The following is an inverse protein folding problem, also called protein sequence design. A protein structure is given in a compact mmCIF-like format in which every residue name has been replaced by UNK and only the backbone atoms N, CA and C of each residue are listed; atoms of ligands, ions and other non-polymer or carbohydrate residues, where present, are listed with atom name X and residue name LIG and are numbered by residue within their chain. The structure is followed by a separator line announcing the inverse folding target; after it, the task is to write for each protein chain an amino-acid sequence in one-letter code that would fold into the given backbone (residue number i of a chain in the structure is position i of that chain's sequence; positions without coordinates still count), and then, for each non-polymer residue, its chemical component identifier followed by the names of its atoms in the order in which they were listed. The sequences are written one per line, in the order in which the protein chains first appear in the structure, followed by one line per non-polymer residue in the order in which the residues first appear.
data_IF_169370165598
#
_entry.id   IF_169370165598
#
_cell.length_a   1.000
_cell.length_b   1.000
_cell.length_c   1.000
_cell.angle_alpha   90.00
_cell.angle_beta   90.00
_cell.angle_gamma   90.00
#
_symmetry.space_group_name_H-M   'P 1'
#
loop_
_entity.id
_entity.type
_entity.pdbx_description
1 polymer ?
#
# COMPACT_ATOMS: atom_id res chain seq x y z
N UNK A 1 10.96 3.10 -22.44
CA UNK A 1 11.09 1.74 -22.02
C UNK A 1 9.77 1.09 -21.05
N UNK A 2 10.20 1.18 -19.72
CA UNK A 2 9.53 0.95 -18.51
C UNK A 2 8.40 1.52 -18.51
N UNK A 3 8.35 3.20 -19.06
CA UNK A 3 7.40 4.29 -18.20
C UNK A 3 6.64 4.58 -19.73
N UNK A 4 6.79 3.90 -20.63
CA UNK A 4 5.84 4.21 -21.55
C UNK A 4 5.34 2.33 -21.61
N UNK A 5 5.71 2.35 -21.20
CA UNK A 5 5.18 0.43 -20.71
C UNK A 5 3.84 0.52 -19.72
N UNK A 6 4.02 1.48 -18.33
CA UNK A 6 3.03 1.53 -17.77
C UNK A 6 2.20 2.51 -18.30
N UNK A 7 2.03 3.75 -18.99
CA UNK A 7 1.34 4.13 -19.45
C UNK A 7 0.19 3.45 -20.49
N UNK A 8 0.94 2.10 -21.51
CA UNK A 8 -0.07 1.81 -22.21
C UNK A 8 -0.84 0.73 -21.06
N UNK A 9 -0.17 0.42 -20.23
CA UNK A 9 -1.17 -0.64 -19.06
C UNK A 9 -2.04 0.32 -18.35
N UNK A 10 -1.68 1.40 -18.19
CA UNK A 10 -2.65 2.27 -17.07
C UNK A 10 -4.04 2.25 -18.04
N UNK A 11 -3.76 2.33 -19.79
CA UNK A 11 -5.14 3.18 -20.64
C UNK A 11 -5.99 1.86 -20.79
N UNK A 12 -5.07 0.75 -20.58
CA UNK A 12 -5.57 -0.38 -20.89
C UNK A 12 -6.55 -0.91 -19.78
N UNK A 13 -5.93 -0.80 -18.70
CA UNK A 13 -6.94 -0.79 -17.40
C UNK A 13 -7.94 -0.20 -16.67
N UNK A 14 -8.02 1.43 -17.44
CA UNK A 14 -9.40 2.10 -17.52
C UNK A 14 -10.56 1.71 -18.56
N UNK A 15 -9.89 0.23 -18.74
CA UNK A 15 -11.18 -0.34 -19.51
C UNK A 15 -11.48 -1.11 -19.06
N UNK A 16 -12.80 -1.90 -19.06
CA UNK A 16 -13.35 -2.91 -18.03
C UNK A 16 -13.14 -3.95 -18.72
N UNK A 17 -12.80 -4.54 -19.90
CA UNK A 17 -12.18 -5.52 -20.68
C UNK A 17 -11.13 -6.33 -20.72
N UNK A 18 -10.01 -5.06 -20.22
CA UNK A 18 -8.85 -5.48 -20.06
C UNK A 18 -7.67 -5.45 -18.51
N UNK A 19 -8.98 -4.73 -17.47
CA UNK A 19 -8.58 -3.92 -16.40
C UNK A 19 -7.77 -5.19 -15.32
N UNK A 20 -8.50 -6.22 -15.73
CA UNK A 20 -7.41 -7.29 -14.61
C UNK A 20 -6.13 -7.78 -15.16
N UNK A 21 -6.28 -7.84 -16.81
CA UNK A 21 -4.45 -8.24 -17.13
C UNK A 21 -3.60 -7.19 -16.93
N UNK A 22 -4.11 -5.87 -17.58
CA UNK A 22 -3.23 -4.80 -17.38
C UNK A 22 -2.86 -4.62 -15.93
N UNK A 23 -3.76 -4.95 -14.69
CA UNK A 23 -3.20 -4.53 -13.16
C UNK A 23 -2.16 -5.87 -13.07
N UNK A 24 -2.38 -7.08 -13.47
CA UNK A 24 -1.72 -8.06 -13.50
C UNK A 24 -0.59 -8.11 -13.61
N UNK A 25 -0.18 -7.38 -14.86
CA UNK A 25 1.13 -6.77 -15.71
C UNK A 25 1.98 -6.03 -14.75
N UNK A 26 1.17 -4.66 -14.18
CA UNK A 26 1.65 -3.69 -13.15
C UNK A 26 1.76 -3.97 -12.20
N UNK A 27 1.39 -5.18 -11.66
CA UNK A 27 1.56 -5.32 -9.94
C UNK A 27 3.46 -6.03 -10.55
N UNK A 28 3.47 -6.99 -11.27
CA UNK A 28 4.32 -7.59 -12.21
C UNK A 28 5.97 -6.64 -12.29
N UNK A 29 5.61 -5.74 -12.85
CA UNK A 29 6.45 -4.40 -13.15
C UNK A 29 6.95 -3.78 -11.73
N UNK A 30 6.02 -3.41 -11.17
CA UNK A 30 5.93 -2.90 -9.74
C UNK A 30 6.47 -3.23 -8.62
N UNK A 31 6.50 -5.12 -8.80
CA UNK A 31 7.27 -6.06 -7.94
C UNK A 31 8.76 -6.33 -8.50
N UNK A 32 9.01 -6.41 -9.59
CA UNK A 32 10.53 -6.80 -9.82
C UNK A 32 10.91 -5.50 -10.43
N UNK A 33 10.53 -4.17 -10.79
CA UNK A 33 11.72 -2.98 -11.37
C UNK A 33 11.73 -2.31 -10.27
N UNK A 34 12.94 -2.21 -10.01
CA UNK A 34 13.63 -1.35 -8.98
C UNK A 34 14.25 0.02 -8.96
N UNK A 35 13.70 0.80 -10.37
CA UNK A 35 13.42 2.30 -9.91
C UNK A 35 12.18 2.81 -9.81
N UNK A 36 12.39 3.67 -8.78
CA UNK A 36 11.75 4.26 -8.04
C UNK A 36 10.39 5.12 -8.31
N UNK A 37 11.08 5.93 -9.93
CA UNK A 37 10.16 6.67 -10.59
C UNK A 37 8.96 5.81 -11.53
N UNK A 38 9.36 4.58 -11.94
CA UNK A 38 8.52 3.63 -11.94
C UNK A 38 7.28 3.09 -11.29
N UNK A 39 7.90 3.01 -10.04
CA UNK A 39 7.16 2.61 -8.97
C UNK A 39 6.20 3.56 -8.42
N UNK A 40 6.80 4.90 -9.09
CA UNK A 40 6.07 6.04 -8.60
C UNK A 40 4.61 6.46 -9.55
N UNK A 41 5.21 6.20 -10.55
CA UNK A 41 4.23 6.40 -11.83
C UNK A 41 2.77 5.11 -11.56
N UNK A 42 3.67 3.84 -10.88
CA UNK A 42 2.74 3.13 -11.04
C UNK A 42 1.10 3.33 -9.42
N UNK A 43 2.02 3.72 -8.89
CA UNK A 43 1.10 4.27 -7.95
C UNK A 43 0.10 5.67 -8.21
N UNK A 44 0.57 6.41 -8.90
CA UNK A 44 0.09 7.09 -9.52
C UNK A 44 -1.37 6.55 -10.45
N UNK A 45 -0.70 5.52 -11.42
CA UNK A 45 -1.54 5.15 -12.32
C UNK A 45 -2.87 4.47 -10.95
N UNK A 46 -2.61 3.40 -10.00
CA UNK A 46 -3.61 2.79 -9.35
C UNK A 46 -4.15 3.89 -8.68
N UNK A 47 -3.61 4.87 -7.80
CA UNK A 47 -4.85 6.08 -7.28
C UNK A 47 -5.88 6.20 -8.41
N UNK A 48 -5.54 6.75 -9.39
CA UNK A 48 -6.53 6.89 -10.77
C UNK A 48 -7.22 5.77 -11.22
N UNK A 49 -6.59 5.10 -11.34
CA UNK A 49 -7.90 3.80 -11.52
C UNK A 49 -9.02 2.90 -10.05
N UNK A 50 -8.57 3.48 -9.06
CA UNK A 50 -9.08 2.99 -7.98
C UNK A 50 -11.01 3.24 -8.22
N UNK A 51 -11.53 4.48 -8.60
CA UNK A 51 -12.85 4.00 -8.80
C UNK A 51 -13.15 2.91 -9.57
N UNK A 52 -12.69 2.49 -10.42
CA UNK A 52 -12.81 1.57 -11.40
C UNK A 52 -12.41 0.05 -10.52
N UNK A 53 -12.10 0.17 -9.69
CA UNK A 53 -10.94 -1.16 -9.16
C UNK A 53 -12.07 -1.69 -8.15
N UNK A 54 -12.98 -1.03 -7.60
CA UNK A 54 -13.72 -0.64 -6.50
C UNK A 54 -14.61 -2.06 -6.36
N UNK A 55 -15.14 -2.26 -7.91
CA UNK A 55 -16.19 -3.11 -8.66
C UNK A 55 -15.25 -3.89 -9.23
N UNK A 56 -14.36 -3.99 -8.98
CA UNK A 56 -13.65 -5.86 -9.63
C UNK A 56 -13.15 -6.41 -8.56
N UNK A 57 -12.85 -7.62 -9.16
CA UNK A 57 -12.44 -8.75 -7.82
C UNK A 57 -11.31 -9.05 -8.40
N UNK A 58 -9.99 -8.08 -7.46
CA UNK A 58 -9.07 -8.29 -7.87
C UNK A 58 -8.19 -9.99 -7.44
N UNK A 59 -7.56 -10.39 -7.91
CA UNK A 59 -6.87 -11.62 -7.61
C UNK A 59 -5.62 -11.71 -6.84
N UNK A 60 -5.75 -12.10 -5.96
CA UNK A 60 -4.82 -12.58 -4.56
C UNK A 60 -3.60 -12.24 -5.14
N UNK A 61 -3.01 -12.75 -6.36
CA UNK A 61 -2.01 -13.10 -7.12
C UNK A 61 -1.11 -11.41 -7.19
N UNK A 62 -1.88 -10.39 -7.32
CA UNK A 62 -1.97 -9.43 -7.81
C UNK A 62 -1.38 -8.69 -6.42
N UNK A 63 -2.01 -8.92 -5.48
CA UNK A 63 -1.97 -8.45 -3.82
C UNK A 63 -0.33 -9.01 -3.55
N UNK A 64 -0.31 -10.58 -3.70
CA UNK A 64 1.42 -10.73 -3.31
C UNK A 64 2.48 -10.11 -3.94
N UNK A 65 2.12 -9.08 -5.15
CA UNK A 65 3.20 -8.95 -5.86
C UNK A 65 3.52 -7.38 -5.46
N UNK A 66 2.17 -6.51 -5.33
CA UNK A 66 2.78 -5.34 -4.59
C UNK A 66 3.13 -5.52 -2.80
N UNK A 67 2.68 -6.64 -2.46
CA UNK A 67 2.98 -6.81 -0.63
C UNK A 67 4.29 -7.19 -1.34
N UNK A 68 5.50 -8.36 -2.18
CA UNK A 68 6.43 -8.45 -1.96
C UNK A 68 7.49 -7.16 -1.97
N UNK A 69 7.06 -6.13 -2.55
CA UNK A 69 7.87 -4.62 -2.31
C UNK A 69 7.88 -4.21 -1.02
N UNK A 70 6.65 -4.90 0.43
CA UNK A 70 7.17 -4.62 1.28
C UNK A 70 8.54 -5.13 2.48
N UNK A 71 8.67 -5.84 1.44
CA UNK A 71 9.61 -6.61 2.30
C UNK A 71 11.11 -6.04 1.30
N UNK A 72 11.51 -4.95 1.02
CA UNK A 72 12.56 -4.41 0.49
C UNK A 72 13.70 -3.89 1.19
N UNK A 73 15.07 -3.74 1.25
CA UNK A 73 15.62 -2.91 1.93
C UNK A 73 15.63 -1.45 1.55
N UNK A 74 15.17 -1.35 0.54
CA UNK A 74 14.71 0.31 0.03
C UNK A 74 13.83 0.90 0.68
N UNK A 75 13.84 1.97 1.74
CA UNK A 75 13.57 2.59 2.44
C UNK A 75 12.04 3.62 1.49
N UNK A 76 12.62 3.65 0.46
CA UNK A 76 11.30 4.36 -0.55
C UNK A 76 10.79 3.48 -1.22
N UNK A 77 10.97 2.20 -1.77
CA UNK A 77 10.56 1.13 -2.34
C UNK A 77 9.19 0.97 -1.30
N UNK A 78 9.76 0.72 -0.02
CA UNK A 78 8.78 0.46 0.92
C UNK A 78 7.67 1.32 0.86
N UNK A 79 8.17 2.62 1.19
CA UNK A 79 6.78 3.95 1.43
C UNK A 79 5.76 3.68 0.43
N UNK A 80 6.14 3.30 -1.42
CA UNK A 80 5.83 3.03 -2.48
C UNK A 80 4.87 2.01 -2.54
N UNK A 81 5.32 0.94 -1.72
CA UNK A 81 4.80 -0.12 -1.56
C UNK A 81 3.23 -0.15 -0.48
N UNK A 82 3.65 0.66 0.45
CA UNK A 82 2.20 1.03 1.50
C UNK A 82 1.16 2.14 0.37
N UNK A 83 1.96 2.75 0.08
CA UNK A 83 0.88 3.41 -0.89
C UNK A 83 0.25 3.24 -1.82
N UNK A 84 0.71 2.16 -2.98
CA UNK A 84 -0.05 0.87 -3.32
C UNK A 84 -0.84 0.34 -2.88
N UNK A 85 -0.90 -0.16 -1.55
CA UNK A 85 -1.44 -0.84 -0.62
C UNK A 85 -2.80 -0.22 -0.35
N UNK A 86 -2.36 1.10 0.07
CA UNK A 86 -3.40 1.85 0.33
C UNK A 86 -4.76 2.00 -0.54
N UNK A 87 -3.77 2.39 -1.87
CA UNK A 87 -4.82 2.37 -2.91
C UNK A 87 -6.06 1.35 -3.58
N UNK A 88 -5.39 0.41 -3.27
CA UNK A 88 -6.21 -1.06 -3.29
C UNK A 88 -6.76 -1.34 -2.15
N UNK A 89 -6.78 -0.76 -1.20
CA UNK A 89 -7.49 -1.08 -0.16
C UNK A 89 -8.96 -1.57 -0.19
N UNK A 90 -9.86 -0.92 -0.77
CA UNK A 90 -11.41 -0.81 -1.41
C UNK A 90 -11.80 -2.12 -1.74
N UNK A 91 -10.59 -2.60 -2.51
CA UNK A 91 -10.76 -3.80 -3.48
C UNK A 91 -10.38 -4.85 -2.59
N UNK A 92 -9.24 -5.01 -2.16
CA UNK A 92 -8.57 -6.07 -1.69
C UNK A 92 -8.69 -6.57 0.08
N UNK A 93 -9.53 -5.08 0.48
CA UNK A 93 -10.10 -5.38 2.07
C UNK A 93 -8.30 -5.05 2.78
N UNK A 94 -8.66 -5.16 4.32
CA UNK A 94 -7.49 -5.13 5.37
C UNK A 94 -7.13 -6.28 6.09
N UNK A 95 -5.78 -6.59 5.67
CA UNK A 95 -5.59 -7.93 6.03
C UNK A 95 -4.03 -8.29 7.00
N UNK A 96 -3.85 -8.99 7.70
CA UNK A 96 -2.95 -9.46 8.58
C UNK A 96 -1.76 -8.88 8.18
N UNK A 97 -1.36 -9.07 6.31
CA UNK A 97 0.26 -9.07 6.10
C UNK A 97 0.59 -7.25 6.06
N UNK A 98 -0.51 -6.69 5.49
CA UNK A 98 -0.71 -5.03 5.77
C UNK A 98 -0.39 -4.79 6.94
N UNK A 99 -1.45 -4.93 7.90
CA UNK A 99 -0.98 -4.44 9.82
C UNK A 99 0.07 -4.92 10.27
N UNK A 100 0.65 -6.05 9.87
CA UNK A 100 1.78 -6.50 10.50
C UNK A 100 2.86 -5.41 9.58
N UNK A 101 2.85 -5.00 8.53
CA UNK A 101 3.70 -4.28 7.98
C UNK A 101 3.59 -2.84 8.19
N UNK A 102 2.85 -2.39 8.98
CA UNK A 102 1.98 -0.96 9.54
C UNK A 102 2.92 -0.91 10.52
N UNK A 103 2.49 -1.78 10.72
CA UNK A 103 2.85 -1.70 13.03
C UNK A 103 4.28 -1.78 12.82
N UNK A 104 5.15 -2.73 11.99
CA UNK A 104 6.63 -2.95 12.19
C UNK A 104 7.09 -1.03 11.93
N UNK A 105 6.79 -1.13 10.67
CA UNK A 105 7.00 0.49 10.17
C UNK A 105 7.07 1.37 11.57
N UNK A 106 5.32 1.46 12.15
CA UNK A 106 5.34 3.03 13.05
C UNK A 106 5.94 2.39 14.23
N UNK A 107 6.90 1.61 14.42
CA UNK A 107 7.74 0.73 15.63
C UNK A 107 9.03 1.77 15.45
N UNK A 108 9.35 1.93 13.99
CA UNK A 108 10.75 1.99 13.58
C UNK A 108 11.08 3.28 13.37
N UNK A 109 12.21 3.89 12.56
CA UNK A 109 12.59 5.33 12.79
C UNK A 109 11.88 6.33 12.00
N UNK A 110 11.18 7.11 12.34
CA UNK A 110 10.42 7.98 12.19
C UNK A 110 11.00 9.36 11.02
N UNK A 111 12.28 8.90 10.77
CA UNK A 111 12.68 9.62 9.86
C UNK A 111 12.59 9.18 8.10
N UNK A 112 11.99 8.17 8.10
CA UNK A 112 11.64 7.25 6.82
C UNK A 112 10.96 7.09 6.43
N UNK A 113 10.73 7.40 4.76
CA UNK A 113 10.00 7.67 4.36
C UNK A 113 8.89 6.51 4.23
N UNK A 114 8.73 5.41 4.66
CA UNK A 114 7.74 4.58 4.84
C UNK A 114 7.10 4.99 6.18
N UNK A 115 7.56 5.59 7.07
CA UNK A 115 6.63 5.88 8.34
C UNK A 115 5.95 6.86 8.19
N UNK A 116 6.63 7.94 7.08
CA UNK A 116 5.42 9.20 6.69
C UNK A 116 4.35 9.10 5.69
N UNK A 117 4.70 6.89 5.17
CA UNK A 117 2.92 7.11 4.25
C UNK A 117 2.59 6.16 5.61
N UNK A 118 3.20 5.49 6.24
CA UNK A 118 2.28 4.58 7.52
C UNK A 118 1.51 5.51 8.10
N UNK A 119 1.84 6.93 8.21
CA UNK A 119 1.22 7.74 9.21
C UNK A 119 -0.24 8.09 8.38
N UNK A 120 0.30 8.39 6.83
CA UNK A 120 -0.63 8.75 5.88
C UNK A 120 -1.63 7.60 5.36
N UNK A 121 -1.55 6.30 5.68
CA UNK A 121 -2.17 5.02 5.61
C UNK A 121 -3.49 4.83 7.03
N UNK A 122 -3.06 5.71 8.02
CA UNK A 122 -4.17 4.84 9.12
C UNK A 122 -5.57 5.82 8.92
N UNK A 123 -5.63 7.23 8.32
CA UNK A 123 -7.41 7.58 7.86
C UNK A 123 -8.35 6.35 7.07
N UNK A 124 -7.72 6.00 6.59
CA UNK A 124 -8.20 4.82 5.24
C UNK A 124 -8.35 3.38 5.80
N UNK A 125 -7.36 3.45 7.10
CA UNK A 125 -7.35 2.25 7.53
C UNK A 125 -8.50 1.55 8.61
N UNK A 126 -8.71 2.98 8.95
CA UNK A 126 -9.79 3.33 10.55
C UNK A 126 -11.08 3.01 10.03
N UNK A 127 -11.61 3.33 8.35
CA UNK A 127 -12.93 2.87 7.61
C UNK A 127 -12.69 1.79 7.94
N UNK A 128 -12.45 0.86 8.35
CA UNK A 128 -12.54 -0.76 8.44
C UNK A 128 -12.70 -1.05 9.84
N UNK A 129 -12.62 -0.40 10.80
CA UNK A 129 -12.80 -0.27 12.35
C UNK A 129 -14.33 -1.16 12.59
N UNK A 130 -15.05 -0.28 12.17
CA UNK A 130 -16.25 0.13 12.69
C UNK A 130 -17.66 -1.04 12.40
N UNK A 131 -16.97 -1.36 10.82
CA UNK A 131 -17.48 -2.46 9.91
C UNK A 131 -16.46 -3.63 9.82
N UNK A 132 -15.47 -4.49 10.48
CA UNK A 132 -14.57 -4.82 10.83
C UNK A 132 -15.11 -6.66 11.83
N UNK A 133 -14.44 -7.46 11.03
CA UNK A 133 -14.39 -8.72 12.47
C UNK A 133 -13.47 -8.31 13.33
N UNK A 134 -13.89 -8.71 14.51
CA UNK A 134 -13.32 -8.61 15.60
C UNK A 134 -11.47 -8.63 15.45
N UNK A 135 -11.33 -9.84 14.68
CA UNK A 135 -9.56 -9.64 14.40
C UNK A 135 -9.32 -8.61 13.53
N UNK A 136 -10.21 -7.73 12.56
CA UNK A 136 -10.29 -6.42 12.10
C UNK A 136 -9.49 -5.45 13.00
N UNK A 137 -10.58 -5.04 13.87
CA UNK A 137 -10.76 -4.68 15.18
C UNK A 137 -9.52 -4.49 15.86
N UNK A 138 -9.17 -5.81 16.45
CA UNK A 138 -7.97 -5.95 17.13
C UNK A 138 -6.60 -5.60 16.35
N UNK A 139 -5.97 -5.85 14.57
CA UNK A 139 -5.26 -5.23 14.07
C UNK A 139 -4.92 -3.78 14.44
N UNK A 140 -6.12 -3.25 13.59
CA UNK A 140 -6.23 -1.33 13.75
C UNK A 140 -5.76 -1.04 15.20
N UNK A 141 -6.16 -1.57 16.09
CA UNK A 141 -5.91 -1.19 17.91
C UNK A 141 -4.79 -1.67 17.57
N UNK A 142 -3.58 -2.89 17.73
CA UNK A 142 -2.37 -3.07 17.59
C UNK A 142 -2.05 -1.52 16.58
N UNK A 143 -1.92 -1.59 15.01
CA UNK A 143 -1.36 -0.56 14.81
C UNK A 143 -1.19 0.83 15.37
N UNK A 144 -2.67 1.12 15.99
CA UNK A 144 -3.11 2.55 16.78
C UNK A 144 -1.85 2.69 18.47
N UNK A 145 -1.63 1.59 18.86
CA UNK A 145 -0.71 1.42 20.04
C UNK A 145 0.66 1.42 19.65
N UNK A 146 0.97 0.88 18.34
CA UNK A 146 2.09 0.94 17.62
C UNK A 146 2.63 2.90 17.26
N UNK A 147 1.77 3.37 17.08
CA UNK A 147 1.45 4.86 16.36
C UNK A 147 1.39 5.52 17.96
N UNK A 148 1.00 5.61 19.00
CA UNK A 148 1.00 6.16 20.11
C UNK A 148 2.08 6.32 20.89
N UNK A 149 3.11 4.82 20.84
CA UNK A 149 3.95 4.37 21.86
C UNK A 149 5.36 5.19 20.69
N UNK A 150 5.35 5.31 19.31
CA UNK A 150 6.43 5.59 18.51
C UNK A 150 5.91 6.99 18.61
N UNK A 151 5.12 8.09 18.84
CA UNK A 151 4.62 9.52 19.18
C UNK A 151 5.52 9.98 20.40
N UNK A 152 5.40 9.10 21.21
CA UNK A 152 5.55 9.02 23.53
C UNK A 152 7.20 9.33 22.69
N UNK A 153 7.75 8.22 22.62
CA UNK A 153 9.29 8.04 22.20
C UNK A 153 9.84 9.22 21.22
N UNK A 154 9.30 9.86 20.55
CA UNK A 154 9.61 11.04 19.64
C UNK A 154 9.31 12.39 20.75
N UNK A 155 8.82 12.06 21.68
CA UNK A 155 8.18 13.29 22.28
C UNK A 155 9.36 13.29 23.55
N UNK A 156 9.91 12.07 23.98
CA UNK A 156 11.16 12.05 24.84
C UNK A 156 12.40 12.51 24.44
N UNK A 157 12.31 12.20 23.20
CA UNK A 157 13.93 13.02 22.61
C UNK A 157 14.55 14.50 22.70
N UNK A 158 12.87 15.02 22.56
CA UNK A 158 12.89 16.94 22.43
C UNK A 158 12.63 17.17 23.38
N UNK A 159 12.70 16.69 24.58
CA UNK A 159 12.35 17.15 26.08
C UNK A 159 14.00 17.19 26.92
#
# INVERSE_FOLDING_TARGET
MAEEQVLLLARAASSQTNADAALFELSQIFCVNENIQVRLLICDTLEALQPNLCQSNIPERIQRNFYAVLQSTDHMARALALRAATSLLPTLGFDNTLASCITDTLKGDTTRPEYKMAIKCLPYIFEYFEDGSASTQALILEILSAFIISQENNRSKYQ
#
